data_IF_720769453864
#
_entry.id   IF_720769453864
#
_cell.length_a   1.000
_cell.length_b   1.000
_cell.length_c   1.000
_cell.angle_alpha   90.00
_cell.angle_beta   90.00
_cell.angle_gamma   90.00
#
_symmetry.space_group_name_H-M   'P 1'
#
loop_
_entity.id
_entity.type
_entity.pdbx_description
1 polymer ?
#
# COMPACT_ATOMS: atom_id res chain seq x y z
N UNK A 1 -34.72 37.76 -29.92
CA UNK A 1 -33.14 38.06 -29.58
C UNK A 1 -32.96 37.51 -28.29
N UNK A 2 -33.03 36.77 -28.01
CA UNK A 2 -31.78 35.45 -27.93
C UNK A 2 -30.63 36.28 -26.81
N UNK A 3 -30.33 35.67 -26.08
CA UNK A 3 -29.10 35.99 -24.93
C UNK A 3 -29.37 34.92 -23.49
N UNK A 4 -29.42 34.02 -23.69
CA UNK A 4 -29.45 33.41 -22.05
C UNK A 4 -27.53 32.79 -22.41
N UNK A 5 -27.06 33.51 -21.54
CA UNK A 5 -25.44 33.00 -21.65
C UNK A 5 -25.85 31.75 -20.08
N UNK A 6 -25.27 30.79 -20.22
CA UNK A 6 -24.99 29.43 -18.83
C UNK A 6 -23.69 29.89 -18.65
N UNK A 7 -23.54 30.24 -17.42
CA UNK A 7 -22.15 29.94 -17.10
C UNK A 7 -22.17 29.03 -16.65
N UNK A 8 -20.90 27.65 -17.07
CA UNK A 8 -20.85 26.46 -17.04
C UNK A 8 -20.04 26.92 -15.71
N UNK A 9 -20.30 26.58 -14.58
CA UNK A 9 -19.37 25.99 -13.34
C UNK A 9 -18.91 24.66 -13.64
N UNK A 10 -17.78 24.73 -13.84
CA UNK A 10 -16.41 23.62 -14.04
C UNK A 10 -16.31 23.55 -12.92
N UNK A 11 -16.81 22.27 -12.40
CA UNK A 11 -16.78 21.48 -10.92
C UNK A 11 -15.40 20.71 -11.50
N UNK A 12 -14.61 21.43 -10.88
CA UNK A 12 -12.99 20.61 -11.28
C UNK A 12 -12.97 19.70 -9.67
N UNK A 13 -12.98 18.74 -9.75
CA UNK A 13 -13.06 17.13 -8.69
C UNK A 13 -11.42 17.10 -9.03
N UNK A 14 -10.27 17.73 -8.75
CA UNK A 14 -9.04 17.32 -8.05
C UNK A 14 -9.02 16.30 -6.46
N UNK A 15 -9.71 15.05 -7.03
CA UNK A 15 -9.10 13.99 -6.19
C UNK A 15 -8.56 12.80 -7.01
N UNK A 16 -7.83 12.73 -7.56
CA UNK A 16 -7.32 11.80 -8.35
C UNK A 16 -5.66 11.51 -8.60
N UNK A 17 -5.34 13.06 -8.90
CA UNK A 17 -3.66 13.42 -9.60
C UNK A 17 -2.50 12.91 -8.69
N UNK A 18 -3.14 12.38 -7.24
CA UNK A 18 -1.94 11.91 -6.62
C UNK A 18 -1.88 10.33 -6.73
N UNK A 19 -2.98 9.09 -6.99
CA UNK A 19 -3.05 8.17 -7.36
C UNK A 19 -2.57 7.45 -8.66
N UNK A 20 -3.16 8.25 -9.66
CA UNK A 20 -2.33 7.62 -10.94
C UNK A 20 -1.38 7.74 -10.82
N UNK A 21 -0.05 8.82 -10.32
CA UNK A 21 1.24 8.18 -9.96
C UNK A 21 1.91 6.86 -10.15
N UNK A 22 0.97 6.02 -9.53
CA UNK A 22 2.08 4.33 -8.65
C UNK A 22 1.00 3.74 -10.04
N UNK A 23 0.14 3.87 -11.00
CA UNK A 23 -0.39 3.04 -11.87
C UNK A 23 0.31 2.66 -12.75
N UNK A 24 1.46 1.84 -12.73
CA UNK A 24 2.61 1.44 -13.66
C UNK A 24 1.89 0.60 -14.77
N UNK A 25 1.27 -0.21 -14.75
CA UNK A 25 0.55 -1.10 -15.32
C UNK A 25 -0.51 -0.56 -16.11
N UNK A 26 -1.48 0.53 -15.91
CA UNK A 26 -2.44 1.39 -16.57
C UNK A 26 -4.03 0.82 -16.04
N UNK A 27 -4.11 -0.36 -15.12
CA UNK A 27 -5.12 -1.22 -14.58
C UNK A 27 -6.40 -0.52 -14.18
N UNK A 28 -5.44 0.87 -13.64
CA UNK A 28 -6.29 1.62 -12.81
C UNK A 28 -6.14 1.04 -11.28
N UNK A 29 -5.48 0.08 -10.57
CA UNK A 29 -5.40 0.00 -8.92
C UNK A 29 -3.90 0.32 -8.90
N UNK A 30 -3.37 0.54 -7.72
CA UNK A 30 -2.11 0.66 -7.58
C UNK A 30 -1.75 -0.82 -6.67
N UNK A 31 -1.11 -1.54 -6.77
CA UNK A 31 -0.86 -2.59 -6.09
C UNK A 31 0.60 -3.32 -6.41
N UNK A 32 0.86 -5.08 -5.72
CA UNK A 32 1.91 -5.27 -6.28
C UNK A 32 2.72 -5.32 -7.21
N UNK A 33 1.89 -5.77 -8.41
CA UNK A 33 2.10 -5.90 -9.85
C UNK A 33 2.87 -4.10 -10.51
N UNK A 34 2.82 -3.41 -9.61
CA UNK A 34 3.21 -2.28 -9.88
C UNK A 34 4.58 -1.48 -9.55
N UNK A 35 4.61 -2.48 -8.22
CA UNK A 35 6.08 -2.98 -7.60
C UNK A 35 6.85 -3.38 -8.79
N UNK A 36 6.51 -4.63 -8.99
CA UNK A 36 7.51 -5.54 -9.50
C UNK A 36 7.28 -4.75 -10.94
N UNK A 37 6.87 -4.18 -11.58
CA UNK A 37 6.92 -3.47 -12.63
C UNK A 37 8.23 -2.38 -12.12
N UNK A 38 7.93 -1.59 -10.96
CA UNK A 38 9.22 -0.99 -10.75
C UNK A 38 10.94 -1.23 -10.18
N UNK A 39 10.54 -2.62 -9.95
CA UNK A 39 11.94 -3.15 -9.85
C UNK A 39 12.41 -3.58 -10.64
N UNK A 40 11.51 -4.15 -11.74
CA UNK A 40 11.93 -4.28 -12.98
C UNK A 40 12.73 -2.92 -13.87
N UNK A 41 12.53 -1.86 -13.87
CA UNK A 41 12.29 -0.71 -14.24
C UNK A 41 14.02 -0.38 -13.51
N UNK A 42 14.22 -0.39 -12.21
CA UNK A 42 15.43 -0.47 -11.44
C UNK A 42 16.76 -0.44 -12.61
N UNK A 43 17.55 0.28 -12.46
CA UNK A 43 18.79 -0.13 -13.41
C UNK A 43 18.45 -0.36 -14.63
N UNK A 44 17.47 -0.29 -15.41
CA UNK A 44 17.01 -0.19 -17.34
C UNK A 44 17.47 0.73 -17.84
N UNK A 45 17.19 1.96 -17.14
CA UNK A 45 17.50 3.22 -17.62
C UNK A 45 16.75 4.30 -17.45
N UNK A 46 16.73 5.63 -18.02
CA UNK A 46 15.75 6.23 -17.43
C UNK A 46 14.22 6.07 -17.98
N UNK A 47 13.38 5.86 -17.80
CA UNK A 47 11.84 6.21 -17.83
C UNK A 47 11.55 7.25 -17.06
N UNK A 48 10.56 8.62 -17.61
CA UNK A 48 10.00 9.19 -16.47
C UNK A 48 9.08 8.88 -15.56
N UNK A 49 8.18 7.80 -16.32
CA UNK A 49 6.69 7.01 -15.60
C UNK A 49 7.49 6.49 -14.14
N UNK A 50 8.97 5.74 -13.91
CA UNK A 50 8.91 5.83 -13.40
C UNK A 50 9.54 6.20 -11.61
N UNK A 51 10.32 7.67 -12.12
CA UNK A 51 10.50 8.65 -11.39
C UNK A 51 9.66 8.88 -10.63
N UNK A 52 9.52 8.18 -9.50
CA UNK A 52 7.88 8.40 -8.55
C UNK A 52 8.63 10.13 -7.55
N UNK A 53 9.97 9.67 -7.33
CA UNK A 53 10.78 10.94 -6.51
C UNK A 53 10.92 11.90 -7.21
N UNK A 54 11.19 11.97 -8.42
CA UNK A 54 11.41 13.56 -9.40
C UNK A 54 12.79 13.61 -8.75
N UNK A 55 14.21 12.70 -9.13
CA UNK A 55 15.16 13.10 -8.94
C UNK A 55 15.81 12.99 -10.49
N UNK A 56 15.19 12.47 -11.73
CA UNK A 56 15.48 12.19 -13.06
C UNK A 56 16.49 11.12 -12.75
N UNK A 57 15.92 10.17 -11.91
CA UNK A 57 16.56 8.62 -11.99
C UNK A 57 15.35 7.62 -11.29
N UNK A 58 15.61 6.31 -11.57
CA UNK A 58 15.04 5.52 -11.36
C UNK A 58 15.48 4.57 -10.75
N UNK A 59 15.62 4.68 -9.44
CA UNK A 59 16.22 3.81 -8.32
C UNK A 59 15.25 3.12 -7.05
N UNK A 60 16.18 2.47 -6.04
CA UNK A 60 15.11 2.40 -4.93
C UNK A 60 15.11 3.63 -4.21
N UNK A 61 14.93 4.93 -4.12
CA UNK A 61 14.28 5.90 -3.75
C UNK A 61 12.89 6.28 -4.76
N UNK A 62 12.84 5.95 -5.64
CA UNK A 62 11.14 5.69 -6.06
C UNK A 62 10.50 4.59 -5.80
N UNK A 63 11.29 3.20 -5.13
CA UNK A 63 10.29 2.38 -4.58
C UNK A 63 9.50 2.73 -3.18
N UNK A 64 10.81 3.53 -2.67
CA UNK A 64 10.16 3.80 -1.15
C UNK A 64 9.29 4.95 -1.71
N UNK A 65 9.16 6.20 -2.75
CA UNK A 65 8.12 6.49 -2.96
C UNK A 65 6.90 6.30 -2.81
N UNK A 66 6.94 5.12 -3.68
CA UNK A 66 5.62 3.63 -4.44
C UNK A 66 5.12 3.43 -2.75
N UNK A 67 5.74 2.45 -2.27
CA UNK A 67 5.40 2.06 -1.87
C UNK A 67 4.99 2.87 0.38
N UNK A 68 5.68 3.71 0.33
CA UNK A 68 5.58 4.58 1.40
C UNK A 68 4.49 5.57 1.12
N UNK A 69 4.62 6.74 -0.07
CA UNK A 69 3.93 7.46 -0.17
C UNK A 69 2.67 7.23 -1.03
N UNK A 70 2.84 6.78 -1.76
CA UNK A 70 1.54 6.29 -2.99
C UNK A 70 0.62 5.27 -2.31
N UNK A 71 1.38 3.88 -1.96
CA UNK A 71 0.39 2.69 -1.31
C UNK A 71 0.27 3.08 0.29
N UNK A 72 0.71 3.75 0.86
CA UNK A 72 0.43 4.36 2.03
C UNK A 72 1.17 2.98 2.97
N UNK A 73 1.58 1.44 2.91
CA UNK A 73 2.48 0.94 3.23
C UNK A 73 3.91 0.85 3.39
N UNK A 74 3.81 -0.32 3.97
CA UNK A 74 5.29 0.12 4.88
C UNK A 74 6.30 -1.91 3.52
N UNK A 75 7.78 -1.76 4.08
CA UNK A 75 8.29 -2.64 3.46
C UNK A 75 7.96 -3.86 4.29
N UNK A 76 7.95 -5.09 3.81
CA UNK A 76 7.54 -6.47 4.49
C UNK A 76 5.85 -6.88 4.26
N UNK A 77 5.02 -5.72 4.21
CA UNK A 77 3.66 -6.10 3.64
C UNK A 77 3.56 -6.84 2.42
N UNK A 78 3.87 -7.83 2.29
CA UNK A 78 3.67 -8.87 0.95
C UNK A 78 2.18 -9.08 0.42
N UNK A 79 0.96 -8.29 1.47
CA UNK A 79 -0.24 -8.60 0.85
C UNK A 79 -0.99 -7.39 0.83
N UNK A 80 -0.51 -6.04 0.82
CA UNK A 80 -1.01 -4.46 0.64
C UNK A 80 -1.86 -4.56 1.90
N UNK A 81 -1.84 -4.98 3.14
CA UNK A 81 -2.92 -4.99 4.05
C UNK A 81 -2.88 -3.43 5.36
N UNK A 82 -2.32 -2.99 5.02
CA UNK A 82 -1.24 -1.92 5.27
C UNK A 82 -0.31 -2.04 6.61
N UNK A 83 0.17 -3.16 7.03
CA UNK A 83 0.61 -3.84 8.42
C UNK A 83 1.68 -5.05 7.66
N UNK A 84 2.66 -4.95 8.02
CA UNK A 84 4.09 -5.64 8.22
C UNK A 84 3.59 -6.59 9.08
N UNK A 85 3.16 -8.35 9.50
CA UNK A 85 2.86 -8.71 10.18
C UNK A 85 3.50 -10.57 10.26
N UNK A 86 3.31 -11.09 10.86
CA UNK A 86 3.39 -12.90 10.44
C UNK A 86 2.69 -13.18 9.29
N UNK A 87 1.26 -12.77 8.90
CA UNK A 87 0.83 -13.16 8.10
C UNK A 87 1.53 -13.13 6.34
N UNK A 88 2.10 -11.70 6.37
CA UNK A 88 3.22 -11.64 5.34
C UNK A 88 4.28 -12.56 4.93
N UNK A 89 5.43 -12.86 6.34
CA UNK A 89 5.99 -13.95 6.39
C UNK A 89 5.79 -15.07 6.00
N UNK A 90 4.16 -15.88 6.85
CA UNK A 90 3.43 -16.66 6.31
C UNK A 90 3.57 -16.89 4.91
N UNK A 91 3.12 -16.27 3.68
CA UNK A 91 2.56 -15.77 3.23
C UNK A 91 3.93 -16.19 2.24
N UNK A 92 5.34 -14.88 2.36
CA UNK A 92 6.04 -15.09 1.90
C UNK A 92 7.16 -17.06 1.58
N UNK A 93 7.16 -17.40 2.74
CA UNK A 93 7.80 -18.72 3.12
C UNK A 93 6.98 -19.81 2.53
N UNK A 94 5.28 -19.41 2.21
CA UNK A 94 4.36 -20.88 1.68
C UNK A 94 4.62 -20.36 0.34
N UNK A 95 5.17 -19.48 -0.51
CA UNK A 95 5.51 -18.81 -1.56
C UNK A 95 6.65 -19.84 -2.49
N UNK A 96 7.80 -20.50 -0.99
CA UNK A 96 8.29 -21.22 -1.23
C UNK A 96 10.03 -20.80 -2.03
N UNK A 97 9.63 -19.59 -2.67
CA UNK A 97 10.97 -19.01 -2.84
C UNK A 97 12.18 -18.29 -2.08
N UNK A 98 12.44 -18.86 -0.80
CA UNK A 98 13.46 -17.89 0.16
C UNK A 98 14.84 -19.32 -0.29
N UNK A 99 15.51 -18.12 -0.48
CA UNK A 99 17.00 -18.55 -1.17
C UNK A 99 16.62 -20.19 -2.25
N UNK A 100 16.20 -20.14 -2.98
CA UNK A 100 15.41 -21.43 -3.33
C UNK A 100 16.59 -21.77 -4.80
N UNK A 101 17.25 -20.90 -4.98
CA UNK A 101 18.28 -21.27 -6.64
C UNK A 101 17.35 -20.32 -7.51
N UNK A 102 16.49 -20.30 -7.43
CA UNK A 102 15.82 -19.54 -9.16
C UNK A 102 16.01 -19.06 -9.55
N UNK A 103 16.52 -18.53 -10.26
CA UNK A 103 16.94 -17.00 -10.72
C UNK A 103 16.02 -16.42 -11.05
N UNK A 104 15.43 -14.86 -10.74
CA UNK A 104 13.89 -13.88 -10.74
C UNK A 104 13.24 -14.38 -10.65
N UNK A 105 12.40 -15.36 -9.96
CA UNK A 105 11.40 -15.87 -9.53
C UNK A 105 10.16 -15.26 -8.47
N UNK A 106 11.15 -14.05 -8.04
CA UNK A 106 10.20 -13.39 -6.91
C UNK A 106 9.91 -12.28 -6.79
N UNK A 107 8.92 -11.96 -6.63
CA UNK A 107 8.12 -10.54 -6.36
C UNK A 107 7.79 -9.95 -5.21
N UNK A 108 7.36 -8.97 -5.13
CA UNK A 108 6.96 -8.62 -3.56
C UNK A 108 5.72 -9.12 -2.94
N UNK A 109 5.28 -9.63 -3.35
CA UNK A 109 4.23 -10.78 -2.56
C UNK A 109 4.73 -12.23 -2.43
N UNK A 110 5.77 -12.27 -3.07
CA UNK A 110 6.45 -13.61 -2.90
C UNK A 110 8.03 -13.36 -1.66
N UNK A 111 8.40 -12.33 -1.62
CA UNK A 111 9.62 -11.41 -0.82
C UNK A 111 10.26 -10.44 -1.23
N UNK A 112 10.42 -10.09 -2.89
CA UNK A 112 11.44 -9.38 -3.08
C UNK A 112 10.94 -8.19 -2.56
N UNK A 113 11.60 -7.10 -1.71
CA UNK A 113 11.17 -6.03 -0.99
C UNK A 113 12.33 -5.61 -1.27
N UNK A 114 13.44 -5.52 -1.60
CA UNK A 114 15.11 -4.64 -2.54
C UNK A 114 14.91 -4.44 -3.74
N UNK A 115 14.24 -5.54 -4.32
CA UNK A 115 14.14 -5.34 -5.98
C UNK A 115 15.09 -6.15 -6.84
N UNK A 116 16.17 -6.80 -6.36
CA UNK A 116 16.74 -7.96 -6.95
C UNK A 116 16.22 -8.93 -7.60
N UNK A 117 14.92 -9.09 -7.27
CA UNK A 117 14.14 -10.48 -7.77
C UNK A 117 14.87 -11.14 -7.34
N UNK A 118 15.04 -11.38 -6.27
CA UNK A 118 15.02 -13.16 -5.42
C UNK A 118 14.13 -12.69 -3.76
N UNK A 119 14.24 -13.76 -3.43
CA UNK A 119 13.83 -13.83 -1.97
C UNK A 119 14.65 -14.16 -1.03
N UNK A 120 15.55 -13.49 -0.27
CA UNK A 120 16.82 -13.99 0.35
C UNK A 120 16.56 -13.43 1.97
N UNK A 121 17.91 -13.52 1.98
CA UNK A 121 18.33 -12.38 3.37
C UNK A 121 18.32 -11.15 3.97
N UNK A 122 18.33 -10.53 2.37
CA UNK A 122 18.43 -9.31 2.54
C UNK A 122 17.40 -8.58 2.57
N UNK A 123 16.31 -9.21 2.57
CA UNK A 123 14.96 -8.86 1.61
C UNK A 123 14.18 -8.86 3.32
N UNK A 124 14.57 -9.85 3.93
CA UNK A 124 14.50 -9.80 5.12
C UNK A 124 14.90 -8.56 6.04
N UNK A 125 16.27 -8.88 6.02
CA UNK A 125 16.83 -7.65 6.81
C UNK A 125 16.35 -5.76 6.08
N UNK A 126 16.10 -6.05 4.92
CA UNK A 126 15.15 -5.07 4.40
C UNK A 126 14.01 -4.54 4.92
N UNK A 127 12.67 -5.43 5.17
CA UNK A 127 11.63 -5.72 5.57
C UNK A 127 11.60 -5.37 6.95
N UNK A 128 12.88 -5.70 7.79
CA UNK A 128 12.92 -5.07 9.65
C UNK A 128 13.96 -4.16 9.53
N UNK A 129 14.59 -3.47 8.80
CA UNK A 129 15.22 -2.31 8.85
C UNK A 129 14.50 -0.84 8.48
N UNK A 130 13.92 -1.47 7.61
CA UNK A 130 12.60 -0.28 7.00
C UNK A 130 11.48 -0.71 7.53
N UNK A 131 10.82 -1.46 7.41
CA UNK A 131 9.53 -1.57 7.80
C UNK A 131 8.80 -1.38 9.59
N UNK A 132 7.64 -1.63 9.44
CA UNK A 132 7.28 -1.47 10.60
C UNK A 132 6.46 -3.31 11.24
N UNK A 133 7.50 -3.58 11.61
CA UNK A 133 6.68 -5.14 11.69
C UNK A 133 5.78 -5.33 13.35
N UNK A 134 4.32 -5.35 13.17
CA UNK A 134 3.41 -5.70 14.08
C UNK A 134 3.10 -7.30 14.19
N UNK A 135 3.05 -7.33 15.62
CA UNK A 135 2.54 -8.49 16.26
C UNK A 135 0.96 -8.83 16.00
N UNK A 136 0.48 -7.67 16.16
CA UNK A 136 -1.06 -7.09 16.07
C UNK A 136 -1.59 -7.39 15.11
N UNK A 137 -1.76 -8.42 14.45
CA UNK A 137 -2.69 -8.41 13.09
C UNK A 137 -4.24 -8.62 13.81
N UNK A 138 -4.33 -8.28 14.71
CA UNK A 138 -5.68 -8.82 16.05
C UNK A 138 -5.62 -7.49 16.64
N UNK A 139 -5.42 -6.14 16.95
CA UNK A 139 -5.50 -5.03 17.58
C UNK A 139 -6.05 -3.94 17.02
N UNK A 140 -6.08 -4.50 15.39
CA UNK A 140 -6.94 -3.30 14.64
C UNK A 140 -8.05 -3.74 14.83
N UNK A 141 -8.31 -5.19 14.06
CA UNK A 141 -9.75 -5.64 14.32
C UNK A 141 -10.57 -4.96 15.27
N UNK A 142 -10.04 -5.07 16.40
CA UNK A 142 -10.75 -4.95 17.59
C UNK A 142 -10.85 -3.45 18.39
N UNK A 143 -9.81 -2.71 18.11
CA UNK A 143 -9.84 -1.40 18.31
C UNK A 143 -11.59 -0.31 17.51
N UNK A 144 -11.78 -1.15 16.33
CA UNK A 144 -13.11 -0.73 15.53
C UNK A 144 -14.36 -1.18 16.66
N UNK A 145 -13.97 -2.47 16.41
CA UNK A 145 -15.14 -3.00 17.17
C UNK A 145 -15.73 -2.17 18.84
N UNK A 146 -14.34 -1.95 19.55
CA UNK A 146 -14.16 -1.35 20.72
C UNK A 146 -15.03 -0.25 20.51
N UNK A 147 -14.77 0.90 19.83
CA UNK A 147 -15.25 2.00 19.35
C UNK A 147 -16.54 1.81 19.39
N UNK A 148 -17.14 0.64 18.43
CA UNK A 148 -18.53 0.53 18.19
C UNK A 148 -19.10 0.30 19.18
N UNK A 149 -18.87 -0.42 19.99
CA UNK A 149 -19.38 -1.15 21.43
C UNK A 149 -19.49 -0.15 22.57
N UNK A 150 -18.96 0.85 22.52
CA UNK A 150 -18.73 2.12 23.46
C UNK A 150 -19.59 2.88 23.34
N UNK A 151 -20.25 3.17 21.97
CA UNK A 151 -21.56 4.07 21.27
C UNK A 151 -22.78 3.48 21.66
N UNK A 152 -22.74 2.57 21.21
CA UNK A 152 -24.03 1.71 21.44
C UNK A 152 -24.32 1.62 23.03
N UNK A 153 -23.40 1.36 23.78
CA UNK A 153 -23.92 1.80 25.23
C UNK A 153 -24.69 2.89 26.03
N UNK A 154 -23.51 3.96 25.16
CA UNK A 154 -23.77 5.03 25.85
C UNK A 154 -25.48 5.76 25.29
N UNK A 155 -25.90 5.28 24.50
CA UNK A 155 -27.33 5.37 23.52
C UNK A 155 -28.17 4.57 23.93
N UNK A 156 -27.78 3.40 24.27
CA UNK A 156 -28.98 2.65 25.28
C UNK A 156 -29.25 3.21 27.19
N UNK A 157 -28.17 3.97 27.37
CA UNK A 157 -28.44 3.85 28.87
C UNK A 157 -29.56 5.87 28.77
N UNK A 158 -29.04 6.16 27.49
CA UNK A 158 -30.20 7.51 27.38
C UNK A 158 -31.13 7.39 27.35
N UNK A 159 -31.77 6.08 26.59
CA UNK A 159 -33.11 5.80 26.24
C UNK A 159 -33.83 5.15 27.19
N UNK A 160 -33.57 4.52 29.04
CA UNK A 160 -33.68 3.56 29.66
C UNK A 160 -34.15 5.17 30.55
N UNK A 161 -33.96 6.14 30.46
CA UNK A 161 -34.19 7.02 31.52
C UNK A 161 -35.57 7.73 31.00
N UNK A 162 -36.19 7.92 30.22
CA UNK A 162 -37.22 7.94 29.32
C UNK A 162 -38.44 7.43 29.59
N UNK A 163 -38.25 6.05 30.21
CA UNK A 163 -39.71 5.36 30.36
C UNK A 163 -39.90 5.12 31.86
N UNK A 164 -39.27 5.56 32.63
CA UNK A 164 -39.61 5.64 34.00
C UNK A 164 -40.08 7.43 34.59
N UNK A 165 -41.15 8.39 34.28
CA UNK A 165 -41.71 8.92 34.68
C UNK A 165 -43.08 8.95 35.13
#
# INVERSE_FOLDING_TARGET
PSGATSEATVSIEISGESDARGDLDGDSLINANDIDLLCRAVNSGFDPRFDLNGSNSVSLADLDALVRNILGTTYGDSNLDGVFNSTDLIRVFQAGQYEDQIEDNSTWATGDWDCDREFDTSDLIRAFQLGTYSQNARDNAFADIGSAIHEDRSKRSSKRDVYVS
#
